data_IF_912542258513
#
_entry.id   IF_912542258513
#
_cell.length_a   1.000
_cell.length_b   1.000
_cell.length_c   1.000
_cell.angle_alpha   90.00
_cell.angle_beta   90.00
_cell.angle_gamma   90.00
#
_symmetry.space_group_name_H-M   'P 1'
#
loop_
_entity.id
_entity.type
_entity.pdbx_description
1 polymer ?
#
# COMPACT_ATOMS: atom_id res chain seq x y z
N UNK A 1 3.90 -9.06 -20.04
CA UNK A 1 2.87 -7.83 -19.00
C UNK A 1 1.77 -7.88 -19.36
N UNK A 2 0.62 -8.15 -18.92
CA UNK A 2 -1.01 -7.50 -19.72
C UNK A 2 -1.54 -7.23 -18.88
N UNK A 3 -2.46 -6.40 -18.68
CA UNK A 3 -3.10 -5.63 -17.77
C UNK A 3 -4.57 -5.94 -18.06
N UNK A 4 -5.65 -6.77 -17.60
CA UNK A 4 -6.68 -7.03 -17.49
C UNK A 4 -7.62 -6.05 -16.66
N UNK A 5 -8.65 -5.52 -17.49
CA UNK A 5 -9.85 -4.61 -16.28
C UNK A 5 -11.16 -5.75 -16.64
N UNK A 6 -12.05 -5.84 -15.12
CA UNK A 6 -12.68 -6.21 -15.40
C UNK A 6 -13.77 -4.95 -14.84
N UNK A 7 -15.33 -5.07 -16.23
CA UNK A 7 -15.75 -3.49 -16.41
C UNK A 7 -17.00 -4.08 -15.73
N UNK A 8 -17.28 -3.06 -14.84
CA UNK A 8 -18.94 -2.69 -14.39
C UNK A 8 -19.17 -1.07 -14.88
N UNK A 9 -19.76 -1.25 -15.68
CA UNK A 9 -20.00 -0.09 -16.90
C UNK A 9 -20.07 1.53 -16.22
N UNK A 10 -19.45 2.21 -17.40
CA UNK A 10 -19.52 3.83 -17.67
C UNK A 10 -18.38 4.37 -18.65
N UNK A 11 -18.70 5.49 -19.15
CA UNK A 11 -17.40 6.32 -20.07
C UNK A 11 -16.67 7.12 -19.38
N UNK A 12 -15.88 7.35 -19.63
CA UNK A 12 -14.98 8.80 -19.37
C UNK A 12 -14.24 8.31 -17.74
N UNK A 13 -12.99 6.95 -17.94
CA UNK A 13 -12.66 7.04 -16.82
C UNK A 13 -11.18 7.91 -16.33
N UNK A 14 -11.25 8.13 -15.49
CA UNK A 14 -9.77 9.08 -14.81
C UNK A 14 -8.87 7.53 -14.59
N UNK A 15 -7.59 7.89 -15.53
CA UNK A 15 -6.14 7.03 -15.57
C UNK A 15 -5.55 7.56 -14.42
N UNK A 16 -4.27 5.94 -14.55
CA UNK A 16 -2.99 6.64 -14.10
C UNK A 16 -1.97 6.55 -15.09
N UNK A 17 -1.39 7.30 -15.47
CA UNK A 17 -0.49 7.22 -16.80
C UNK A 17 0.75 7.30 -16.65
N UNK A 18 1.75 5.80 -16.98
CA UNK A 18 2.67 5.82 -16.50
C UNK A 18 3.58 5.86 -18.23
N UNK A 19 4.36 6.65 -18.36
CA UNK A 19 5.27 6.75 -19.76
C UNK A 19 6.83 5.97 -19.58
N UNK A 20 7.07 5.16 -19.76
CA UNK A 20 8.64 5.09 -19.89
C UNK A 20 9.02 4.05 -18.56
N UNK A 21 8.41 3.41 -18.32
CA UNK A 21 8.48 2.77 -17.00
C UNK A 21 9.82 1.70 -17.33
N UNK A 22 11.25 1.53 -17.12
CA UNK A 22 12.50 1.06 -16.84
C UNK A 22 12.70 0.74 -15.53
N UNK A 23 12.05 0.85 -14.49
CA UNK A 23 12.41 -0.28 -13.08
C UNK A 23 12.74 -1.62 -13.57
N UNK A 24 14.07 -1.93 -12.53
CA UNK A 24 14.24 -3.59 -12.85
C UNK A 24 14.62 -3.40 -14.19
N UNK A 25 13.69 -5.21 -14.70
CA UNK A 25 13.43 -5.37 -15.97
C UNK A 25 12.80 -5.05 -16.85
N UNK A 26 12.04 -3.78 -16.53
CA UNK A 26 11.09 -3.33 -17.55
C UNK A 26 12.02 -3.10 -18.94
N UNK A 27 11.06 -2.70 -19.74
CA UNK A 27 11.43 -2.27 -20.97
C UNK A 27 10.68 -1.23 -21.90
N UNK A 28 10.91 -0.27 -21.11
CA UNK A 28 10.48 1.01 -21.60
C UNK A 28 8.83 0.40 -21.40
N UNK A 29 7.96 0.67 -20.65
CA UNK A 29 6.96 -0.15 -20.47
C UNK A 29 6.17 0.99 -20.20
N UNK A 30 4.82 1.72 -21.39
CA UNK A 30 4.12 3.05 -20.84
C UNK A 30 2.99 1.84 -20.60
N UNK A 31 1.51 2.62 -19.95
CA UNK A 31 0.28 1.70 -20.09
C UNK A 31 -0.12 2.70 -19.02
N UNK A 32 -1.78 2.93 -19.65
CA UNK A 32 -2.62 3.67 -18.73
C UNK A 32 -3.99 3.00 -17.65
N UNK A 33 -3.72 2.84 -16.85
CA UNK A 33 -4.24 2.17 -15.63
C UNK A 33 -5.66 3.22 -15.17
N UNK A 34 -6.85 2.53 -15.55
CA UNK A 34 -8.07 2.88 -14.85
C UNK A 34 -8.05 3.00 -13.43
N UNK A 35 -8.71 4.08 -12.69
CA UNK A 35 -8.52 4.13 -11.22
C UNK A 35 -9.92 3.51 -10.96
N UNK A 36 -10.52 3.49 -9.65
CA UNK A 36 -11.73 2.73 -9.37
C UNK A 36 -12.14 2.16 -9.74
N UNK A 37 -11.29 0.73 -10.46
CA UNK A 37 -11.60 -0.53 -10.72
C UNK A 37 -10.51 -1.60 -10.38
N UNK A 38 -10.93 -2.58 -10.19
CA UNK A 38 -10.16 -3.97 -10.00
C UNK A 38 -9.45 -4.29 -11.45
N UNK A 39 -7.93 -3.71 -11.18
CA UNK A 39 -7.30 -4.30 -12.16
C UNK A 39 -6.32 -5.70 -11.96
N UNK A 40 -5.96 -6.10 -12.94
CA UNK A 40 -4.93 -7.32 -12.55
C UNK A 40 -4.19 -7.64 -14.16
N UNK A 41 -2.92 -7.55 -13.03
CA UNK A 41 -1.69 -7.31 -14.44
C UNK A 41 -1.05 -9.12 -14.19
N UNK A 42 -1.20 -9.68 -15.25
CA UNK A 42 -1.37 -10.90 -15.93
C UNK A 42 0.11 -10.65 -16.58
N UNK A 43 0.98 -12.25 -16.56
CA UNK A 43 1.79 -12.92 -17.45
C UNK A 43 2.94 -13.98 -16.54
N UNK A 44 3.35 -14.75 -17.34
CA UNK A 44 4.50 -15.68 -16.39
C UNK A 44 5.48 -14.69 -15.58
N UNK A 45 6.18 -15.80 -14.42
CA UNK A 45 7.08 -15.37 -13.61
C UNK A 45 8.21 -14.38 -13.99
N UNK A 46 8.83 -13.58 -13.34
CA UNK A 46 9.93 -12.60 -13.97
C UNK A 46 9.27 -11.64 -14.90
N UNK A 47 7.65 -11.20 -15.67
CA UNK A 47 7.75 -10.83 -16.91
C UNK A 47 7.13 -9.36 -16.41
N UNK A 48 8.47 -8.82 -15.39
CA UNK A 48 7.89 -7.29 -14.74
C UNK A 48 6.87 -7.00 -13.73
N UNK A 49 5.52 -7.57 -13.26
CA UNK A 49 4.52 -7.68 -12.97
C UNK A 49 4.72 -6.54 -11.72
N UNK A 50 5.45 -7.08 -10.54
CA UNK A 50 5.82 -6.74 -9.35
C UNK A 50 6.36 -5.30 -9.73
N UNK A 51 7.71 -5.28 -10.60
CA UNK A 51 8.51 -4.19 -10.53
C UNK A 51 7.84 -3.07 -11.66
N UNK A 52 6.55 -3.07 -12.03
CA UNK A 52 5.48 -1.69 -12.31
C UNK A 52 5.05 -1.56 -11.41
N UNK A 53 3.89 -2.88 -10.36
CA UNK A 53 2.64 -2.43 -9.40
C UNK A 53 3.78 -2.15 -8.27
N UNK A 54 4.69 -2.75 -7.35
CA UNK A 54 5.40 -2.48 -6.26
C UNK A 54 6.55 -1.51 -6.60
N UNK A 55 7.39 -1.58 -7.51
CA UNK A 55 8.94 -1.44 -7.37
C UNK A 55 8.93 0.28 -8.45
N UNK A 56 7.59 0.18 -9.41
CA UNK A 56 7.33 1.67 -9.60
C UNK A 56 6.36 2.38 -9.53
N UNK A 57 5.19 2.06 -9.35
CA UNK A 57 4.09 2.93 -8.94
C UNK A 57 3.83 2.65 -7.53
N UNK A 58 4.18 1.88 -6.67
CA UNK A 58 4.16 2.26 -5.27
C UNK A 58 5.24 2.96 -4.63
N UNK A 59 6.13 2.33 -4.68
CA UNK A 59 7.43 3.38 -4.67
C UNK A 59 7.55 5.10 -4.99
N UNK A 60 6.98 5.50 -6.40
CA UNK A 60 6.82 6.68 -6.66
C UNK A 60 5.81 7.45 -5.66
N UNK A 61 4.95 6.81 -5.85
CA UNK A 61 3.49 6.96 -4.39
C UNK A 61 4.14 7.70 -3.34
N UNK A 62 4.91 6.79 -2.58
CA UNK A 62 5.29 6.75 -1.53
C UNK A 62 6.30 7.66 -1.64
N UNK A 63 7.43 8.24 -2.64
CA UNK A 63 8.56 9.37 -2.73
C UNK A 63 7.42 10.38 -2.80
N UNK A 64 6.43 11.07 -3.41
CA UNK A 64 5.48 11.84 -3.75
C UNK A 64 5.07 12.55 -2.12
N UNK A 65 4.35 11.49 -1.28
CA UNK A 65 4.22 11.70 -0.43
C UNK A 65 5.14 11.93 1.04
N UNK A 66 6.32 11.65 0.28
CA UNK A 66 7.48 12.10 1.67
C UNK A 66 8.25 13.64 0.98
N UNK A 67 7.84 13.67 -0.03
CA UNK A 67 7.98 14.82 -1.27
C UNK A 67 7.64 16.09 -0.55
N UNK A 68 6.26 15.64 0.07
CA UNK A 68 5.15 16.40 0.47
C UNK A 68 5.58 16.81 2.44
N UNK A 69 6.58 16.34 2.58
CA UNK A 69 6.85 16.51 4.12
C UNK A 69 7.81 17.76 3.94
N UNK A 70 8.23 18.50 5.87
CA UNK A 70 8.96 19.24 6.36
C UNK A 70 10.35 18.79 5.42
N UNK A 71 11.46 20.00 5.10
CA UNK A 71 12.47 19.84 4.81
C UNK A 71 13.62 18.72 5.89
N UNK A 72 13.15 19.11 6.84
CA UNK A 72 13.48 18.38 7.76
C UNK A 72 13.93 16.58 7.64
N UNK A 73 12.43 16.14 7.50
CA UNK A 73 12.07 14.96 6.74
C UNK A 73 12.69 14.25 5.54
N UNK A 74 13.22 15.51 4.78
CA UNK A 74 13.77 15.23 3.27
C UNK A 74 15.37 14.54 3.62
N UNK A 75 15.96 15.23 4.58
CA UNK A 75 17.43 15.13 5.45
C UNK A 75 17.44 13.22 5.04
N UNK A 76 16.67 12.91 5.72
CA UNK A 76 16.74 11.21 5.79
C UNK A 76 16.14 9.79 5.01
N UNK A 77 15.24 10.94 3.97
CA UNK A 77 14.69 10.27 2.64
C UNK A 77 16.51 9.82 1.95
N UNK A 78 16.65 8.83 2.13
CA UNK A 78 17.86 7.99 0.78
C UNK A 78 17.32 8.40 -0.63
N UNK A 79 17.35 9.27 -1.66
CA UNK A 79 17.21 9.13 -2.67
C UNK A 79 17.95 7.45 -3.28
N UNK A 80 18.25 7.00 -2.74
CA UNK A 80 19.20 6.27 -3.89
C UNK A 80 18.20 5.55 -4.51
N UNK A 81 16.96 4.83 -4.56
CA UNK A 81 15.66 3.81 -5.42
C UNK A 81 14.98 5.06 -5.60
N UNK A 82 15.00 5.94 -6.42
CA UNK A 82 14.24 6.76 -6.94
C UNK A 82 13.15 5.73 -8.37
N UNK A 83 12.29 4.99 -8.46
CA UNK A 83 11.88 4.41 -9.80
C UNK A 83 12.03 4.60 -11.44
N UNK A 84 12.57 4.36 -11.89
CA UNK A 84 13.46 4.69 -13.40
C UNK A 84 11.69 5.08 -14.56
N UNK A 85 11.44 6.10 -14.43
CA UNK A 85 10.33 6.38 -15.07
C UNK A 85 10.19 7.70 -15.63
N UNK A 86 9.40 7.60 -16.66
CA UNK A 86 9.35 9.18 -17.64
C UNK A 86 8.54 10.32 -16.69
N UNK A 87 7.30 9.24 -16.83
CA UNK A 87 6.44 10.52 -16.46
C UNK A 87 5.53 9.35 -15.83
N UNK A 88 4.41 9.84 -14.45
CA UNK A 88 3.54 9.12 -14.34
C UNK A 88 2.55 9.97 -13.71
N UNK A 89 1.60 10.14 -14.07
CA UNK A 89 0.16 10.87 -14.31
C UNK A 89 -0.57 10.39 -13.49
N UNK A 90 -2.09 11.31 -12.45
CA UNK A 90 -2.79 10.40 -11.97
C UNK A 90 -2.91 9.67 -10.84
N UNK A 91 -1.10 9.45 -10.20
CA UNK A 91 -0.97 8.41 -9.26
C UNK A 91 -1.29 9.26 -7.87
N UNK A 92 -2.34 8.93 -7.02
CA UNK A 92 -2.35 9.18 -5.47
C UNK A 92 -1.81 8.57 -5.02
N UNK A 93 -2.10 8.53 -3.75
CA UNK A 93 -1.50 7.80 -2.26
C UNK A 93 -1.81 6.56 -3.05
N UNK A 94 -0.48 5.12 -2.36
CA UNK A 94 -0.85 4.07 -2.37
C UNK A 94 -0.68 3.11 -1.31
N UNK A 95 -1.35 1.83 -1.26
CA UNK A 95 -0.97 0.92 0.06
C UNK A 95 -0.84 -0.13 -0.65
N UNK A 96 0.55 -0.82 -0.42
CA UNK A 96 0.89 -2.54 -0.92
C UNK A 96 0.34 -3.12 -0.12
N UNK A 97 0.18 -3.99 -0.31
CA UNK A 97 -0.35 -5.10 0.27
C UNK A 97 0.25 -6.54 -0.36
N UNK A 98 1.33 -6.96 0.49
CA UNK A 98 2.03 -8.01 -0.06
C UNK A 98 2.32 -9.36 1.31
N UNK A 99 2.74 -10.56 0.66
CA UNK A 99 3.10 -11.52 1.34
C UNK A 99 4.22 -11.88 2.18
N UNK A 100 5.06 -11.08 2.22
CA UNK A 100 6.14 -11.39 3.45
C UNK A 100 5.69 -11.11 4.81
N UNK A 101 6.63 -12.39 5.26
CA UNK A 101 6.40 -13.17 6.22
C UNK A 101 6.33 -11.75 7.29
N UNK A 102 5.39 -11.68 8.34
CA UNK A 102 5.19 -10.76 9.16
C UNK A 102 6.29 -11.67 10.40
N UNK A 103 6.96 -10.87 11.16
CA UNK A 103 8.50 -10.74 11.84
C UNK A 103 7.87 -11.56 13.25
N UNK A 104 8.34 -12.60 12.98
CA UNK A 104 7.59 -13.82 14.54
C UNK A 104 8.20 -13.53 15.51
N UNK A 105 8.06 -12.43 16.23
CA UNK A 105 8.10 -12.26 18.00
C UNK A 105 6.82 -12.85 18.66
N UNK A 106 7.55 -13.69 19.60
CA UNK A 106 6.65 -14.71 20.44
C UNK A 106 5.62 -13.92 21.32
N UNK A 107 5.46 -12.53 21.22
CA UNK A 107 4.96 -11.53 21.91
C UNK A 107 3.34 -11.02 21.45
N UNK A 108 4.33 -11.41 20.01
CA UNK A 108 3.05 -10.65 18.41
C UNK A 108 1.92 -12.05 18.30
N UNK A 109 0.60 -11.55 18.66
CA UNK A 109 -0.82 -11.67 18.23
C UNK A 109 -1.72 -11.55 17.57
N UNK A 110 -2.50 -12.09 16.98
CA UNK A 110 -3.45 -11.00 15.79
C UNK A 110 -4.35 -10.41 17.09
N UNK A 111 -4.56 -10.21 17.45
CA UNK A 111 -4.98 -9.32 18.77
C UNK A 111 -3.85 -7.89 18.57
N UNK A 112 -3.00 -7.93 18.93
CA UNK A 112 -1.73 -7.07 18.55
C UNK A 112 -1.33 -6.84 17.20
N UNK A 113 -1.59 -7.54 16.08
CA UNK A 113 -1.50 -6.92 14.84
C UNK A 113 -1.96 -6.32 13.94
N UNK A 114 -3.48 -6.41 14.87
CA UNK A 114 -4.81 -5.70 14.38
C UNK A 114 -4.83 -4.42 15.44
N UNK A 115 -4.22 -4.23 16.40
CA UNK A 115 -4.30 -3.40 17.26
C UNK A 115 -5.83 -3.39 18.39
N UNK A 116 -6.45 -4.35 17.85
CA UNK A 116 -7.63 -4.69 18.53
C UNK A 116 -6.97 -4.85 19.93
N UNK A 117 -6.06 -5.22 21.12
CA UNK A 117 -6.07 -5.48 21.66
C UNK A 117 -5.75 -4.42 23.10
N UNK A 118 -5.67 -2.87 22.77
CA UNK A 118 -5.73 -1.91 22.78
C UNK A 118 -7.32 -1.68 23.23
N UNK A 119 -8.24 -2.10 22.15
CA UNK A 119 -9.60 -1.48 22.18
C UNK A 119 -10.26 -2.20 23.39
N UNK A 120 -9.82 -3.67 23.34
CA UNK A 120 -10.22 -4.53 24.23
C UNK A 120 -9.64 -4.50 25.80
N UNK A 121 -8.05 -3.83 25.99
CA UNK A 121 -7.72 -3.40 27.37
C UNK A 121 -8.37 -2.00 27.63
N UNK A 122 -8.96 -1.04 26.66
CA UNK A 122 -10.09 -0.73 27.49
C UNK A 122 -11.31 -0.54 27.88
N UNK A 123 -11.49 -1.82 27.37
CA UNK A 123 -13.20 -2.49 27.08
C UNK A 123 -13.24 -3.07 28.78
N UNK A 124 -12.01 -3.76 28.68
CA UNK A 124 -12.04 -4.27 30.51
C UNK A 124 -11.37 -3.56 31.33
N UNK A 125 -10.94 -2.38 31.31
CA UNK A 125 -10.64 -0.98 32.13
C UNK A 125 -12.10 -0.91 33.02
N UNK A 126 -13.14 -0.72 31.94
CA UNK A 126 -14.30 0.13 31.97
C UNK A 126 -15.15 -1.10 32.55
N UNK A 127 -15.61 -2.12 32.67
CA UNK A 127 -16.13 -3.06 33.34
C UNK A 127 -15.90 -3.43 34.83
N UNK A 128 -16.89 -3.27 35.68
CA UNK A 128 -17.11 -3.76 36.76
C UNK A 128 -16.61 -4.96 36.99
N UNK A 129 -15.89 -5.30 38.16
CA UNK A 129 -14.91 -6.75 38.04
C UNK A 129 -15.95 -7.79 38.57
N UNK A 130 -15.48 -8.97 37.89
CA UNK A 130 -16.56 -9.94 37.64
C UNK A 130 -16.15 -10.38 39.40
N UNK A 131 -17.48 -10.22 39.78
CA UNK A 131 -17.77 -10.94 41.41
C UNK A 131 -17.80 -9.93 42.61
N UNK A 132 -17.83 -8.51 42.56
CA UNK A 132 -18.30 -7.68 42.98
C UNK A 132 -19.74 -7.63 43.62
N UNK A 133 -19.90 -8.79 44.66
CA UNK A 133 -21.40 -7.92 44.90
C UNK A 133 -21.60 -6.71 44.89
N UNK A 134 -22.73 -6.33 44.68
CA UNK A 134 -23.30 -4.66 44.84
C UNK A 134 -23.18 -4.45 46.18
N UNK A 135 -22.22 -3.50 45.60
CA UNK A 135 -22.07 -2.59 47.34
C UNK A 135 -23.47 -2.19 47.51
N UNK A 136 -23.82 -2.88 48.91
CA UNK A 136 -25.60 -2.26 49.48
C UNK A 136 -24.75 -1.40 50.36
N UNK A 137 -26.09 0.00 50.09
CA UNK A 137 -25.86 1.04 51.01
C UNK A 137 -25.16 2.27 51.03
#
# INVERSE_FOLDING_TARGET
MVAFVRDIASPGWETIEVVGARTNNLRDVSVSIPKGRLVAFTGVSGSGKTSLAVDTLHSEAQLRYLEGLSPFVRQYITQRNRPKVDRILGLGATLAVDQRRLNRNPRSTVATITGIDGHLGLLYSRLPGVGAAPAGG
#
